data_IF_419023191118
#
_entry.id   IF_419023191118
#
_cell.length_a   1.000
_cell.length_b   1.000
_cell.length_c   1.000
_cell.angle_alpha   90.00
_cell.angle_beta   90.00
_cell.angle_gamma   90.00
#
_symmetry.space_group_name_H-M   'P 1'
#
loop_
_entity.id
_entity.type
_entity.pdbx_description
1 polymer ?
#
# COMPACT_ATOMS: atom_id res chain seq x y z
N UNK A 1 22.73 -22.20 1.85
CA UNK A 1 21.77 -21.29 1.69
C UNK A 1 22.43 -20.19 2.23
N UNK A 2 22.36 -18.78 1.84
CA UNK A 2 22.86 -17.52 2.49
C UNK A 2 21.61 -17.50 3.01
N UNK A 3 21.77 -17.11 4.35
CA UNK A 3 21.18 -16.21 5.10
C UNK A 3 20.84 -14.75 5.43
N UNK A 4 19.77 -14.12 4.33
CA UNK A 4 20.03 -12.39 4.05
C UNK A 4 19.01 -12.10 4.99
N UNK A 5 19.52 -11.06 5.99
CA UNK A 5 19.08 -10.10 6.67
C UNK A 5 18.45 -9.02 5.97
N UNK A 6 17.49 -8.48 5.31
CA UNK A 6 16.82 -7.50 5.23
C UNK A 6 15.45 -6.94 6.02
N UNK A 7 15.91 -5.42 5.60
CA UNK A 7 14.92 -4.42 6.45
C UNK A 7 13.90 -4.43 5.45
N UNK A 8 12.39 -4.77 5.11
CA UNK A 8 11.59 -3.76 4.80
C UNK A 8 10.87 -2.60 4.84
N UNK A 9 11.31 -1.57 4.07
CA UNK A 9 10.38 -0.36 4.50
C UNK A 9 9.38 0.20 3.21
N UNK A 10 8.47 0.66 3.85
CA UNK A 10 6.92 1.04 3.02
C UNK A 10 7.34 2.61 2.56
N UNK A 11 7.07 2.71 1.27
CA UNK A 11 7.39 4.09 1.12
C UNK A 11 5.93 4.51 0.40
N UNK A 12 6.04 5.85 0.75
CA UNK A 12 4.02 6.76 0.43
C UNK A 12 4.41 6.96 -1.58
N UNK A 13 3.04 6.17 -2.15
CA UNK A 13 2.94 6.43 -3.31
C UNK A 13 1.06 7.07 -3.69
N UNK A 14 0.76 7.75 -4.02
CA UNK A 14 -0.56 7.71 -4.37
C UNK A 14 -0.95 7.49 -5.60
N UNK A 15 -1.39 6.70 -5.97
CA UNK A 15 -1.93 6.27 -7.55
C UNK A 15 -3.42 7.01 -8.03
N UNK A 16 -3.34 8.00 -7.41
CA UNK A 16 -4.60 9.22 -7.37
C UNK A 16 -4.61 10.37 -6.44
N UNK A 17 -3.42 10.62 -6.38
CA UNK A 17 -3.40 11.74 -5.41
C UNK A 17 -4.40 13.10 -5.77
N UNK A 18 -5.60 12.94 -6.81
CA UNK A 18 -6.48 13.99 -6.88
C UNK A 18 -7.70 13.30 -6.69
N UNK A 19 -7.70 11.89 -5.80
CA UNK A 19 -9.12 11.28 -5.55
C UNK A 19 -9.79 12.31 -4.87
N UNK A 20 -11.32 12.43 -4.31
CA UNK A 20 -11.88 13.00 -3.75
C UNK A 20 -12.38 12.67 -2.40
N UNK A 21 -11.99 13.50 -1.41
CA UNK A 21 -12.73 12.54 0.65
C UNK A 21 -13.32 11.52 -0.14
N UNK A 22 -14.56 12.14 -0.70
CA UNK A 22 -15.94 10.65 -0.54
C UNK A 22 -15.61 9.89 -1.43
N UNK A 23 -14.54 9.10 -2.20
CA UNK A 23 -13.89 8.41 -2.83
C UNK A 23 -14.65 8.22 -3.91
N UNK A 24 -13.94 7.19 -5.08
CA UNK A 24 -15.12 6.59 -6.03
C UNK A 24 -15.92 5.05 -6.09
N UNK A 25 -16.71 4.52 -6.79
CA UNK A 25 -16.80 3.38 -6.75
C UNK A 25 -16.06 2.60 -7.89
N UNK A 26 -15.09 1.52 -7.48
CA UNK A 26 -14.06 1.05 -8.12
C UNK A 26 -14.22 0.96 -9.19
N UNK A 27 -15.24 0.16 -9.90
CA UNK A 27 -15.28 0.09 -11.24
C UNK A 27 -15.64 1.02 -12.50
N UNK A 28 -16.31 1.91 -12.09
CA UNK A 28 -16.23 3.33 -12.47
C UNK A 28 -15.07 4.02 -12.32
N UNK A 29 -14.32 4.02 -11.24
CA UNK A 29 -12.87 4.62 -11.54
C UNK A 29 -12.27 3.97 -12.48
N UNK A 30 -11.91 2.65 -12.15
CA UNK A 30 -10.97 1.92 -13.18
C UNK A 30 -11.40 2.36 -14.93
N UNK A 31 -13.14 2.55 -14.99
CA UNK A 31 -13.64 2.68 -16.26
C UNK A 31 -12.85 3.71 -17.13
N UNK A 32 -13.46 5.29 -15.86
CA UNK A 32 -13.02 6.27 -16.08
C UNK A 32 -11.51 6.38 -16.30
N UNK A 33 -10.56 6.41 -16.11
CA UNK A 33 -9.56 6.57 -15.73
C UNK A 33 -8.44 5.59 -16.95
N UNK A 34 -8.96 4.49 -17.06
CA UNK A 34 -8.26 3.93 -18.22
C UNK A 34 -8.88 3.68 -19.56
N UNK A 35 -10.21 4.20 -19.76
CA UNK A 35 -10.66 4.39 -20.70
C UNK A 35 -11.30 3.20 -21.24
N UNK A 36 -12.04 1.99 -20.25
CA UNK A 36 -12.45 0.85 -20.43
C UNK A 36 -13.73 1.00 -20.27
N UNK A 37 -14.57 0.01 -20.76
CA UNK A 37 -15.98 -0.47 -20.31
C UNK A 37 -15.89 -1.13 -19.03
N UNK A 38 -17.18 -1.28 -18.44
CA UNK A 38 -17.26 -1.61 -17.14
C UNK A 38 -16.87 -3.37 -17.20
N UNK A 39 -16.92 -4.23 -18.47
CA UNK A 39 -16.87 -5.42 -18.53
C UNK A 39 -15.50 -5.86 -18.78
N UNK A 40 -14.73 -4.98 -19.19
CA UNK A 40 -13.39 -4.65 -19.40
C UNK A 40 -12.79 -4.63 -18.25
N UNK A 41 -13.03 -3.35 -17.43
CA UNK A 41 -12.65 -3.17 -15.80
C UNK A 41 -12.86 -4.06 -14.67
N UNK A 42 -14.30 -5.41 -14.99
CA UNK A 42 -14.54 -6.37 -14.28
C UNK A 42 -12.96 -7.44 -14.59
N UNK A 43 -13.10 -7.58 -16.00
CA UNK A 43 -11.92 -8.57 -16.29
C UNK A 43 -10.53 -8.48 -15.49
N UNK A 44 -10.53 -7.37 -15.60
CA UNK A 44 -8.48 -7.02 -14.66
C UNK A 44 -8.83 -7.22 -13.93
N UNK A 45 -9.76 -6.92 -12.87
CA UNK A 45 -10.13 -7.39 -11.53
C UNK A 45 -10.06 -8.47 -11.28
N UNK A 46 -10.98 -9.36 -12.05
CA UNK A 46 -10.76 -11.19 -12.05
C UNK A 46 -9.21 -11.80 -11.86
N UNK A 47 -8.80 -10.95 -12.80
CA UNK A 47 -7.17 -11.15 -13.07
C UNK A 47 -5.88 -10.44 -11.94
N UNK A 48 -6.40 -9.53 -11.38
CA UNK A 48 -5.86 -9.17 -10.27
C UNK A 48 -6.32 -10.01 -8.92
N UNK A 49 -7.59 -10.43 -8.87
CA UNK A 49 -7.97 -11.41 -7.74
C UNK A 49 -6.81 -13.05 -8.17
N UNK A 50 -7.02 -13.75 -9.48
CA UNK A 50 -6.10 -14.25 -9.48
C UNK A 50 -5.07 -14.64 -8.86
N UNK A 51 -4.06 -13.45 -9.37
CA UNK A 51 -2.83 -13.19 -8.69
C UNK A 51 -2.55 -12.81 -7.53
N UNK A 52 -2.90 -12.83 -7.05
CA UNK A 52 -3.44 -12.54 -5.32
C UNK A 52 -3.14 -14.00 -4.94
N UNK A 53 -4.28 -15.02 -5.50
CA UNK A 53 -4.55 -16.42 -4.71
C UNK A 53 -3.55 -16.54 -5.09
N UNK A 54 -2.70 -16.80 -6.35
CA UNK A 54 -1.45 -17.43 -6.70
C UNK A 54 -0.51 -17.18 -6.04
N UNK A 55 -0.51 -15.85 -5.29
CA UNK A 55 0.57 -15.64 -4.38
C UNK A 55 -0.09 -16.05 -2.60
N UNK A 56 -0.92 -16.50 -2.17
CA UNK A 56 -1.79 -16.64 -1.19
C UNK A 56 -2.15 -15.62 -0.37
N UNK A 57 -3.15 -14.77 -1.14
CA UNK A 57 -3.14 -13.70 -0.27
C UNK A 57 -4.92 -13.85 -1.02
N UNK A 58 -5.93 -13.50 -0.37
CA UNK A 58 -7.54 -12.96 -0.70
C UNK A 58 -6.97 -12.01 -0.39
N UNK A 59 -8.42 -11.09 -1.84
CA UNK A 59 -9.30 -9.88 -1.73
C UNK A 59 -10.16 -9.95 -1.82
N UNK A 60 -11.08 -11.13 -1.38
CA UNK A 60 -12.40 -11.31 -1.22
C UNK A 60 -12.99 -10.40 -0.09
N UNK A 61 -14.63 -9.96 -0.38
CA UNK A 61 -15.28 -9.66 1.06
C UNK A 61 -15.26 -10.68 1.79
N UNK A 62 -14.91 -10.56 3.30
CA UNK A 62 -15.08 -11.73 4.56
C UNK A 62 -16.22 -11.08 5.36
N UNK A 63 -17.06 -10.14 5.35
CA UNK A 63 -17.80 -9.71 5.84
C UNK A 63 -19.17 -10.51 5.75
N UNK A 64 -20.06 -9.71 6.44
CA UNK A 64 -21.73 -10.55 6.08
C UNK A 64 -22.41 -9.88 5.19
N UNK A 65 -23.05 -10.31 3.88
CA UNK A 65 -23.50 -10.54 2.60
C UNK A 65 -25.00 -9.26 3.29
N UNK A 66 -25.31 -8.54 2.53
CA UNK A 66 -24.61 -7.66 0.83
C UNK A 66 -23.67 -7.43 1.60
N UNK A 67 -22.26 -7.51 0.82
CA UNK A 67 -21.30 -6.95 0.62
C UNK A 67 -21.41 -5.18 0.54
N UNK A 68 -20.76 -4.39 1.31
CA UNK A 68 -20.93 -2.82 0.73
C UNK A 68 -20.04 -2.89 -0.59
N UNK A 69 -20.34 -1.62 -1.67
CA UNK A 69 -19.79 -1.35 -2.74
C UNK A 69 -17.97 -1.27 -2.47
N UNK A 70 -17.34 -1.33 -3.66
CA UNK A 70 -16.21 -1.45 -3.81
C UNK A 70 -15.55 -0.50 -3.91
N UNK A 71 -14.99 0.90 -2.89
CA UNK A 71 -15.01 1.67 -3.42
C UNK A 71 -13.28 2.32 -3.43
N UNK A 72 -12.75 3.22 -3.99
CA UNK A 72 -11.51 3.78 -3.98
C UNK A 72 -11.90 4.77 -3.34
N UNK A 73 -10.52 4.87 -2.34
CA UNK A 73 -10.31 6.23 -1.31
C UNK A 73 -9.23 7.43 -1.50
N UNK A 74 -9.25 8.38 -1.34
CA UNK A 74 -8.01 9.13 -1.03
C UNK A 74 -7.04 8.13 0.21
N UNK A 75 -5.87 8.13 0.00
CA UNK A 75 -5.16 7.21 0.75
C UNK A 75 -3.75 8.15 1.29
N UNK A 76 -3.61 9.67 1.14
CA UNK A 76 -3.00 10.47 1.66
C UNK A 76 -2.81 10.02 3.32
N UNK A 77 -3.92 10.21 3.93
CA UNK A 77 -4.06 10.11 5.52
C UNK A 77 -3.24 8.49 5.87
N UNK A 78 -3.95 7.77 4.96
CA UNK A 78 -3.29 6.26 5.22
C UNK A 78 -1.92 6.16 5.47
N UNK A 79 -1.20 7.06 4.18
CA UNK A 79 0.35 7.39 4.04
C UNK A 79 0.97 7.90 4.91
N UNK A 80 0.45 9.02 5.34
CA UNK A 80 0.91 9.98 6.77
C UNK A 80 0.99 8.80 7.84
N UNK A 81 -0.17 7.95 8.38
CA UNK A 81 -0.44 7.23 9.18
C UNK A 81 1.31 6.06 8.93
N UNK A 82 0.89 5.40 7.54
CA UNK A 82 2.38 4.88 7.46
C UNK A 82 3.96 5.10 7.48
N UNK A 83 4.37 6.37 7.24
CA UNK A 83 5.58 6.97 7.10
C UNK A 83 5.45 7.35 8.72
N UNK A 84 4.56 7.71 9.71
CA UNK A 84 4.61 8.02 11.00
C UNK A 84 5.25 6.88 11.73
N UNK A 85 4.57 5.76 11.50
CA UNK A 85 4.55 4.37 12.06
C UNK A 85 5.79 3.93 11.99
N UNK A 86 6.81 3.56 10.72
CA UNK A 86 7.80 3.60 10.42
C UNK A 86 8.91 4.44 11.03
N UNK A 87 9.14 5.59 10.83
CA UNK A 87 10.05 6.58 11.61
C UNK A 87 9.93 6.73 13.23
N UNK A 88 8.77 6.44 13.89
CA UNK A 88 8.52 6.54 15.09
C UNK A 88 8.84 5.58 15.78
N UNK A 89 8.17 4.08 15.23
CA UNK A 89 7.40 3.09 16.20
C UNK A 89 8.58 1.43 15.22
N UNK A 90 9.12 1.86 14.15
CA UNK A 90 9.81 0.71 13.25
C UNK A 90 9.47 0.38 12.72
N UNK A 91 9.80 0.08 11.42
CA UNK A 91 9.88 -0.57 10.10
C UNK A 91 8.61 -2.06 10.15
N UNK A 92 9.03 -3.13 11.10
CA UNK A 92 8.24 -4.08 11.18
C UNK A 92 6.86 -3.66 11.79
N UNK A 93 6.76 -2.36 12.46
CA UNK A 93 5.00 -2.02 13.40
C UNK A 93 4.57 -1.37 12.15
N UNK A 94 4.98 -0.80 10.95
CA UNK A 94 4.32 -0.02 9.92
C UNK A 94 4.20 -1.20 9.14
N UNK A 95 4.58 -2.54 9.20
CA UNK A 95 4.21 -3.59 7.95
C UNK A 95 3.05 -4.26 8.56
N UNK A 96 2.85 -4.44 10.22
CA UNK A 96 1.78 -4.34 10.50
C UNK A 96 0.65 -3.77 10.30
N UNK A 97 1.19 -2.58 10.53
CA UNK A 97 -0.28 -1.34 9.75
C UNK A 97 -0.63 -1.40 8.56
N UNK A 98 0.66 -1.84 7.59
CA UNK A 98 0.09 -1.85 6.22
C UNK A 98 -0.64 -3.02 6.06
N UNK A 99 -0.22 -3.97 6.63
CA UNK A 99 -1.53 -5.26 6.29
C UNK A 99 -2.70 -5.03 6.77
N UNK A 100 -2.59 -4.45 8.16
CA UNK A 100 -4.66 -4.11 8.41
C UNK A 100 -4.88 -2.82 7.37
N UNK A 101 -4.50 -2.30 7.61
CA UNK A 101 -5.07 -0.99 6.16
C UNK A 101 -5.67 -1.59 5.02
N UNK A 102 -4.59 -2.61 4.53
CA UNK A 102 -5.29 -3.85 3.08
C UNK A 102 -6.30 -4.28 3.43
N UNK A 103 -5.90 -5.17 4.57
CA UNK A 103 -7.40 -6.00 4.94
C UNK A 103 -8.44 -5.29 5.09
N UNK A 104 -8.35 -4.12 6.10
CA UNK A 104 -9.46 -3.36 5.52
C UNK A 104 -10.10 -2.78 5.14
N UNK A 105 -8.96 -2.60 3.24
CA UNK A 105 -9.60 -2.35 2.41
C UNK A 105 -10.38 -3.06 1.38
N UNK A 106 -9.60 -4.59 0.95
CA UNK A 106 -9.77 -5.23 0.28
C UNK A 106 -11.24 -6.43 0.85
N UNK A 107 -10.46 -6.90 2.12
CA UNK A 107 -11.77 -7.84 2.78
C UNK A 107 -12.67 -7.62 3.32
N UNK A 108 -12.48 -6.12 4.29
CA UNK A 108 -13.60 -4.98 4.86
C UNK A 108 -14.00 -4.57 4.76
N UNK A 109 -13.63 -3.58 3.31
CA UNK A 109 -14.65 -2.73 2.81
C UNK A 109 -14.70 -1.90 3.68
N UNK A 110 -13.95 -1.51 5.06
CA UNK A 110 -13.74 -0.03 5.47
C UNK A 110 -13.36 0.91 4.77
N UNK A 111 -14.15 2.45 5.07
CA UNK A 111 -13.65 3.50 4.34
C UNK A 111 -12.19 4.00 4.87
N UNK A 112 -11.28 3.51 4.50
CA UNK A 112 -9.54 3.99 4.97
C UNK A 112 -9.29 5.24 4.53
N UNK A 113 -10.18 6.19 3.54
CA UNK A 113 -10.14 7.57 3.28
C UNK A 113 -10.72 8.71 4.68
N UNK A 114 -11.32 7.90 5.56
CA UNK A 114 -11.99 8.18 6.73
C UNK A 114 -11.12 8.48 7.63
N UNK A 115 -11.23 9.41 8.68
CA UNK A 115 -9.94 9.44 9.72
C UNK A 115 -10.24 8.90 10.71
N UNK A 116 -11.89 8.65 11.25
CA UNK A 116 -12.27 7.67 12.36
C UNK A 116 -11.55 6.06 11.62
N UNK A 117 -12.10 5.91 10.79
CA UNK A 117 -11.49 4.70 10.66
C UNK A 117 -9.90 4.55 10.41
N UNK A 118 -9.17 5.24 10.45
CA UNK A 118 -7.86 4.99 10.23
C UNK A 118 -7.55 4.97 11.74
N UNK A 119 -8.02 5.49 12.74
CA UNK A 119 -7.86 5.68 14.10
C UNK A 119 -7.66 4.47 14.81
N UNK A 120 -8.96 3.82 14.15
CA UNK A 120 -9.53 2.73 14.66
C UNK A 120 -8.76 1.57 14.33
N UNK A 121 -8.41 1.79 13.14
CA UNK A 121 -7.04 0.27 12.28
C UNK A 121 -6.23 0.59 13.10
N UNK A 122 -5.59 1.96 13.44
CA UNK A 122 -3.99 1.82 14.48
C UNK A 122 -4.46 1.22 15.54
N UNK A 123 -5.72 1.68 16.36
CA UNK A 123 -5.81 1.37 17.34
C UNK A 123 -5.39 -0.21 18.02
N UNK A 124 -6.29 -1.05 16.85
CA UNK A 124 -6.42 -2.37 16.23
C UNK A 124 -5.36 -2.62 16.37
N UNK A 125 -4.45 -2.19 15.83
CA UNK A 125 -2.66 -3.21 15.58
C UNK A 125 -2.38 -2.60 16.85
N UNK A 126 -2.75 -1.68 17.87
CA UNK A 126 -1.62 -1.81 18.64
C UNK A 126 -0.96 -0.03 19.35
N UNK A 127 -1.56 1.00 18.05
CA UNK A 127 -0.77 1.84 18.02
C UNK A 127 -1.66 2.95 19.19
N UNK A 128 -0.99 3.86 20.18
CA UNK A 128 -1.83 4.82 20.79
C UNK A 128 -2.59 5.25 19.66
N UNK A 129 -3.80 5.54 19.66
CA UNK A 129 -4.97 6.40 19.30
C UNK A 129 -4.85 7.92 19.52
N UNK A 130 -4.44 8.49 20.27
CA UNK A 130 -4.32 10.21 20.85
C UNK A 130 -2.21 10.26 19.86
N UNK A 131 -1.37 9.46 19.98
CA UNK A 131 -0.64 9.41 18.87
C UNK A 131 -0.99 9.67 17.97
N UNK A 132 -1.76 8.67 17.09
CA UNK A 132 -2.36 8.56 15.78
C UNK A 132 -2.71 9.71 15.38
N UNK A 133 -3.48 9.86 16.23
CA UNK A 133 -4.41 11.54 15.59
C UNK A 133 -3.93 12.82 15.63
N UNK A 134 -2.98 12.52 16.51
CA UNK A 134 -1.59 13.82 16.69
C UNK A 134 -0.58 13.84 14.95
N UNK A 135 -0.57 12.59 15.03
CA UNK A 135 0.24 12.08 13.54
C UNK A 135 -0.67 12.65 12.04
N UNK A 136 -2.08 12.00 12.20
CA UNK A 136 -3.02 12.50 11.19
C UNK A 136 -2.74 13.76 10.91
N UNK A 137 -3.00 14.79 11.94
CA UNK A 137 -2.84 16.71 11.66
C UNK A 137 -1.25 16.92 11.50
N UNK A 138 -0.90 16.53 11.66
CA UNK A 138 0.79 16.89 11.60
C UNK A 138 1.01 17.07 10.41
N UNK A 139 1.76 18.60 10.11
CA UNK A 139 2.45 18.94 8.48
C UNK A 139 3.72 17.93 8.46
N UNK A 140 4.48 17.92 9.79
CA UNK A 140 5.67 16.91 9.56
C UNK A 140 5.31 15.43 8.52
N UNK A 141 4.82 14.53 8.72
CA UNK A 141 4.17 13.71 8.06
C UNK A 141 3.46 13.99 6.62
N UNK A 142 2.75 15.21 6.78
CA UNK A 142 2.19 15.43 5.37
C UNK A 142 3.64 15.88 4.45
N UNK A 143 4.82 16.66 4.82
CA UNK A 143 5.92 16.89 3.57
C UNK A 143 6.44 15.81 3.70
N UNK A 144 6.71 14.79 4.80
CA UNK A 144 7.60 13.24 4.48
C UNK A 144 6.75 12.96 3.04
N UNK A 145 5.55 12.35 3.19
CA UNK A 145 4.74 11.73 2.13
C UNK A 145 5.00 12.16 1.17
N UNK A 146 5.00 13.67 0.60
CA UNK A 146 5.34 14.31 0.17
C UNK A 146 6.36 14.42 -0.75
N UNK A 147 7.53 14.05 0.66
CA UNK A 147 8.78 13.62 0.00
C UNK A 147 9.58 12.63 -0.74
N UNK A 148 8.60 11.79 -0.09
CA UNK A 148 8.79 9.78 -0.73
C UNK A 148 7.91 10.00 -1.78
N UNK A 149 6.90 10.55 -2.36
CA UNK A 149 6.57 10.57 -3.34
C UNK A 149 7.40 11.44 -4.73
N UNK A 150 7.93 12.28 -4.24
CA UNK A 150 8.92 12.86 -5.35
C UNK A 150 10.08 12.34 -5.44
N UNK A 151 10.82 11.75 -4.70
CA UNK A 151 12.03 10.53 -4.81
C UNK A 151 11.19 9.65 -5.53
N UNK A 152 10.42 8.82 -5.30
CA UNK A 152 9.81 7.91 -5.98
C UNK A 152 9.60 8.59 -8.06
N UNK A 153 9.33 9.57 -8.14
CA UNK A 153 9.25 10.04 -9.43
C UNK A 153 10.33 10.76 -10.15
N UNK A 154 11.47 10.67 -9.05
CA UNK A 154 12.98 11.07 -9.56
C UNK A 154 13.42 9.95 -9.81
N UNK A 155 12.97 8.76 -9.18
CA UNK A 155 13.50 7.40 -9.97
C UNK A 155 13.12 6.95 -10.77
N UNK A 156 11.76 7.06 -11.12
CA UNK A 156 10.93 7.39 -12.33
C UNK A 156 9.74 5.60 -12.08
N UNK A 157 9.63 6.12 -10.77
CA UNK A 157 8.81 4.94 -10.33
C UNK A 157 6.92 5.80 -11.30
N UNK A 158 6.64 5.02 -11.86
CA UNK A 158 5.42 5.56 -12.04
C UNK A 158 3.90 4.83 -12.04
N UNK A 159 4.31 3.66 -10.78
CA UNK A 159 3.51 2.59 -10.58
C UNK A 159 4.18 1.95 -9.28
N UNK A 160 3.12 0.95 -8.90
CA UNK A 160 2.98 0.44 -7.74
C UNK A 160 3.10 -1.34 -7.94
N UNK A 161 3.57 -2.09 -7.43
CA UNK A 161 5.04 -2.08 -6.29
C UNK A 161 5.81 -1.94 -7.34
N UNK A 162 6.76 -1.36 -6.47
CA UNK A 162 8.13 -1.20 -7.09
C UNK A 162 9.20 -1.34 -5.65
N UNK A 163 9.52 -2.41 -5.54
CA UNK A 163 11.40 -2.80 -5.17
C UNK A 163 12.52 -2.23 -5.06
N UNK A 164 12.93 -1.07 -4.61
CA UNK A 164 14.08 -0.53 -4.55
C UNK A 164 14.70 -1.56 -3.35
N UNK A 165 16.19 -1.94 -3.98
CA UNK A 165 16.89 -2.69 -3.03
C UNK A 165 18.04 -1.79 -3.20
N UNK A 166 18.86 -1.47 -1.43
CA UNK A 166 20.11 -0.33 -1.93
C UNK A 166 20.00 0.60 -1.93
N UNK A 167 19.19 1.05 -2.87
CA UNK A 167 18.77 2.32 -3.48
C UNK A 167 19.51 2.44 -4.49
N UNK A 168 20.40 1.13 -5.16
CA UNK A 168 20.72 0.99 -6.54
C UNK A 168 19.98 -0.02 -7.47
N UNK A 169 19.24 -0.95 -7.00
CA UNK A 169 18.25 -2.15 -7.70
C UNK A 169 16.87 -1.72 -7.75
N UNK A 170 16.08 -1.73 -8.71
CA UNK A 170 14.70 -1.69 -8.65
C UNK A 170 14.29 -3.22 -9.46
N UNK A 171 13.05 -3.46 -8.78
CA UNK A 171 12.44 -4.55 -9.00
C UNK A 171 10.70 -4.09 -9.59
N UNK A 172 10.18 -3.67 -10.93
CA UNK A 172 9.29 -3.26 -11.45
C UNK A 172 8.42 -4.13 -11.29
N UNK A 173 6.99 -3.89 -10.68
CA UNK A 173 5.97 -4.53 -10.83
C UNK A 173 6.02 -5.78 -9.48
N UNK A 174 4.62 -6.26 -9.76
CA UNK A 174 4.29 -7.47 -8.60
C UNK A 174 5.38 -8.91 -9.41
N UNK A 175 6.25 -9.77 -8.55
CA UNK A 175 7.20 -10.40 -9.22
C UNK A 175 6.71 -11.49 -8.00
N UNK A 176 6.66 -13.09 -8.94
CA UNK A 176 6.93 -14.67 -8.20
C UNK A 176 8.00 -14.15 -6.66
N UNK A 177 7.80 -14.81 -5.79
CA UNK A 177 8.53 -14.78 -4.38
C UNK A 177 9.81 -15.45 -4.82
N UNK A 178 10.13 -16.40 -5.94
CA UNK A 178 11.75 -16.53 -6.50
C UNK A 178 12.15 -15.56 -7.23
N UNK A 179 11.66 -14.49 -8.11
CA UNK A 179 12.09 -13.83 -8.69
C UNK A 179 12.95 -12.44 -7.58
N UNK A 180 11.95 -12.62 -6.34
CA UNK A 180 12.09 -11.40 -5.21
C UNK A 180 13.59 -11.69 -4.37
N UNK A 181 13.61 -13.51 -4.29
CA UNK A 181 14.54 -13.68 -3.61
C UNK A 181 15.98 -13.98 -4.18
N UNK A 182 15.42 -14.20 -5.87
CA UNK A 182 16.93 -14.77 -6.27
C UNK A 182 17.74 -12.87 -6.86
N UNK A 183 16.68 -12.10 -7.00
CA UNK A 183 17.01 -10.85 -7.04
C UNK A 183 17.87 -10.37 -5.55
N UNK A 184 17.29 -10.44 -4.88
CA UNK A 184 18.10 -9.95 -3.41
C UNK A 184 19.35 -10.80 -3.34
N UNK A 185 19.46 -12.58 -3.29
CA UNK A 185 20.74 -12.82 -3.33
C UNK A 185 21.80 -12.18 -4.01
N UNK A 186 21.57 -11.85 -5.56
CA UNK A 186 22.06 -11.02 -6.51
C UNK A 186 22.73 -10.18 -5.90
N UNK A 187 22.04 -8.77 -5.39
CA UNK A 187 22.26 -7.95 -4.93
C UNK A 187 22.92 -8.44 -3.60
N UNK A 188 22.85 -9.12 -2.51
CA UNK A 188 23.88 -9.33 -1.53
C UNK A 188 25.12 -9.61 -1.65
N UNK A 189 25.28 -10.53 -3.25
CA UNK A 189 26.81 -10.76 -3.23
C UNK A 189 27.71 -9.73 -3.78
N UNK A 190 26.92 -8.70 -4.22
CA UNK A 190 27.47 -7.48 -4.71
C UNK A 190 27.96 -6.05 -3.55
N UNK A 191 27.23 -6.12 -2.26
CA UNK A 191 27.40 -5.68 -1.67
C UNK A 191 28.87 -5.75 -0.96
N UNK A 192 29.42 -4.55 -0.59
CA UNK A 192 30.76 -5.18 -0.32
C UNK A 192 30.50 -5.71 1.75
N UNK A 193 31.33 -6.39 1.90
CA UNK A 193 31.24 -7.13 3.13
C UNK A 193 31.75 -6.20 4.30
#
# INVERSE_FOLDING_TARGET
DVEIAAELRWHAFELNPDMAPEGEERTAHIARKYGRTLEQSRGVQGQMREAAERAGVSLDYEGEEPAPEAMMWNTFAAHKLLVWAGDTHGYARQTDLKLALFHAHFNARRPIGERAVLLDIAQETGFDRAEAEVALDSSEWAHKVRAEERAAYDLNITGVPAMVVENAFMIPGAQSPQVYADALRRVAEKLPA
#
